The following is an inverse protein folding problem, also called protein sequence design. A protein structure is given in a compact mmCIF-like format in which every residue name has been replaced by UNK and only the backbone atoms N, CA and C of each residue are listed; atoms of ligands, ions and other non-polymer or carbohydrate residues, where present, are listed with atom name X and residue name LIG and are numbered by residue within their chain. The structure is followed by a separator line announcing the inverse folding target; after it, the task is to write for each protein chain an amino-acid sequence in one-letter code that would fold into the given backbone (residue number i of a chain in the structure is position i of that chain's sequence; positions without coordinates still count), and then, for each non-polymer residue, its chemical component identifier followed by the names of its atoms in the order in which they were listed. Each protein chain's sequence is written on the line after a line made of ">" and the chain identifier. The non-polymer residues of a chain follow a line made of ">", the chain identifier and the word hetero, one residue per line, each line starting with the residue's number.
data_IF_533365744959
#
_entry.id   IF_533365744959
#
_cell.length_a   1.000
_cell.length_b   1.000
_cell.length_c   1.000
_cell.angle_alpha   90.00
_cell.angle_beta   90.00
_cell.angle_gamma   90.00
#
_symmetry.space_group_name_H-M   'P 1'
#
loop_
_entity.id
_entity.type
_entity.pdbx_description
1 polymer ?
#
# COMPACT_ATOMS: atom_id res chain seq x y z
N UNK A 1 13.98 14.75 19.82
CA UNK A 1 15.10 14.96 18.11
C UNK A 1 14.75 13.40 18.05
N UNK A 2 14.36 12.64 16.81
CA UNK A 2 13.94 11.41 16.44
C UNK A 2 15.07 10.45 16.07
N UNK A 3 16.02 9.41 16.98
CA UNK A 3 16.66 8.82 16.47
C UNK A 3 16.32 8.08 15.41
N UNK A 4 16.44 8.48 13.91
CA UNK A 4 16.67 7.09 12.63
C UNK A 4 17.38 6.13 12.97
N UNK A 5 17.38 5.03 13.45
CA UNK A 5 17.95 3.56 13.07
C UNK A 5 17.88 3.36 11.55
N UNK A 6 19.38 3.18 11.60
CA UNK A 6 19.67 2.75 9.72
C UNK A 6 19.32 1.46 9.98
N UNK A 7 18.27 0.44 9.29
CA UNK A 7 18.44 -0.54 9.24
C UNK A 7 18.76 -1.56 8.00
N UNK A 8 19.92 -1.97 7.88
CA UNK A 8 20.98 -2.63 6.99
C UNK A 8 20.34 -3.77 5.87
N UNK A 9 18.85 -4.26 6.62
CA UNK A 9 18.22 -5.26 5.78
C UNK A 9 16.56 -5.12 6.56
N UNK A 10 15.72 -5.02 5.62
CA UNK A 10 14.55 -5.21 5.89
C UNK A 10 13.41 -6.21 4.74
N UNK A 11 13.45 -7.27 5.60
CA UNK A 11 12.66 -8.42 5.12
C UNK A 11 10.80 -7.99 4.73
N UNK A 12 10.55 -7.44 3.29
CA UNK A 12 9.32 -6.99 2.73
C UNK A 12 8.40 -7.92 2.83
N UNK A 13 8.75 -9.33 2.37
CA UNK A 13 7.74 -10.02 2.00
C UNK A 13 6.96 -10.47 3.46
N UNK A 14 5.83 -10.65 2.63
CA UNK A 14 4.56 -10.76 3.70
C UNK A 14 3.30 -12.20 2.85
N UNK A 15 3.10 -13.22 3.46
CA UNK A 15 1.78 -13.70 3.37
C UNK A 15 0.77 -13.66 3.88
N UNK A 16 -0.72 -13.44 2.68
CA UNK A 16 -1.73 -13.21 3.61
C UNK A 16 -2.33 -14.39 3.33
N UNK A 17 -3.12 -14.73 4.36
CA UNK A 17 -3.81 -15.66 4.49
C UNK A 17 -5.48 -15.34 3.11
N UNK A 18 -5.52 -16.79 2.33
CA UNK A 18 -6.83 -16.41 1.15
C UNK A 18 -7.78 -15.30 1.51
N UNK A 19 -8.61 -15.94 2.98
CA UNK A 19 -9.38 -15.02 3.20
C UNK A 19 -9.14 -13.82 3.61
N UNK A 20 -8.27 -13.56 3.98
CA UNK A 20 -7.88 -12.29 4.65
C UNK A 20 -7.67 -11.25 3.40
N UNK A 21 -6.80 -12.21 2.49
CA UNK A 21 -6.85 -11.48 1.22
C UNK A 21 -7.82 -10.99 0.45
N UNK A 22 -9.05 -12.00 0.06
CA UNK A 22 -10.26 -11.70 -0.82
C UNK A 22 -11.22 -10.63 0.56
N UNK A 23 -10.73 -10.85 1.49
CA UNK A 23 -11.76 -9.67 2.68
C UNK A 23 -10.65 -8.25 2.09
N UNK A 24 -9.59 -7.87 2.36
CA UNK A 24 -9.19 -7.13 2.59
C UNK A 24 -9.39 -6.54 0.89
N UNK A 25 -9.19 -7.28 -0.22
CA UNK A 25 -9.41 -6.53 -2.04
C UNK A 25 -10.82 -6.44 -2.00
N UNK A 26 -11.63 -6.81 -1.61
CA UNK A 26 -13.41 -6.24 -1.55
C UNK A 26 -13.09 -5.00 -0.99
N UNK A 27 -13.00 -4.69 0.12
CA UNK A 27 -12.87 -3.59 0.89
C UNK A 27 -12.22 -2.61 0.02
N UNK A 28 -11.15 -2.88 -0.47
CA UNK A 28 -10.18 -1.98 -1.80
C UNK A 28 -10.84 -1.41 -2.91
N UNK A 29 -11.73 -2.06 -3.39
CA UNK A 29 -12.26 -2.43 -4.26
C UNK A 29 -13.86 -1.82 -4.05
N UNK A 30 -14.14 -1.46 -3.06
CA UNK A 30 -15.30 -0.51 -2.51
C UNK A 30 -15.35 0.59 -3.65
N UNK A 31 -16.67 0.93 -4.29
CA UNK A 31 -16.75 2.23 -5.16
C UNK A 31 -16.92 3.39 -3.83
N UNK A 32 -17.47 3.50 -2.54
CA UNK A 32 -17.26 4.41 -2.02
C UNK A 32 -15.54 4.68 -1.76
N UNK A 33 -15.22 4.17 -1.19
CA UNK A 33 -13.65 3.92 -0.92
C UNK A 33 -13.03 4.41 -2.33
N UNK A 34 -12.86 3.83 -3.72
CA UNK A 34 -12.29 4.08 -4.64
C UNK A 34 -13.14 5.55 -4.78
N UNK A 35 -13.85 5.88 -4.28
CA UNK A 35 -14.20 7.51 -4.98
C UNK A 35 -13.56 8.52 -4.00
N UNK A 36 -13.02 8.12 -2.97
CA UNK A 36 -12.71 8.45 -1.93
C UNK A 36 -11.08 8.56 -2.14
N UNK A 37 -10.62 7.82 -2.70
CA UNK A 37 -9.16 7.71 -3.10
C UNK A 37 -8.81 8.82 -4.24
N UNK A 38 -10.21 8.74 -5.24
CA UNK A 38 -9.98 9.52 -6.21
C UNK A 38 -10.19 10.64 -6.15
N UNK A 39 -10.67 11.40 -4.76
CA UNK A 39 -10.79 12.63 -4.55
C UNK A 39 -9.73 13.22 -3.68
N UNK A 40 -8.75 12.67 -2.58
CA UNK A 40 -7.27 12.56 -2.78
C UNK A 40 -6.40 12.69 -3.69
N UNK A 41 -6.60 12.31 -4.87
CA UNK A 41 -5.32 12.30 -5.75
C UNK A 41 -5.91 13.04 -7.05
N UNK A 42 -6.91 13.70 -6.93
CA UNK A 42 -7.64 14.40 -7.92
C UNK A 42 -8.02 13.55 -9.11
N UNK A 43 -8.02 11.98 -9.40
CA UNK A 43 -8.59 11.53 -9.88
C UNK A 43 -9.99 11.28 -10.45
N UNK A 44 -10.61 10.88 -11.60
CA UNK A 44 -12.25 10.72 -11.53
C UNK A 44 -12.41 8.96 -11.13
N UNK A 45 -11.49 8.12 -11.79
CA UNK A 45 -11.42 6.64 -12.03
C UNK A 45 -9.90 6.21 -11.59
N UNK A 46 -10.29 5.36 -10.30
CA UNK A 46 -9.01 4.33 -10.00
C UNK A 46 -9.80 3.12 -9.90
N UNK A 47 -8.47 2.50 -9.81
CA UNK A 47 -8.45 0.80 -10.24
C UNK A 47 -7.47 -0.09 -9.22
N UNK A 48 -7.66 -0.51 -8.80
CA UNK A 48 -7.02 -1.25 -7.37
C UNK A 48 -6.41 -2.45 -8.38
N UNK A 49 -5.27 -2.25 -8.53
CA UNK A 49 -3.87 -3.11 -9.49
C UNK A 49 -4.22 -4.81 -8.65
N UNK A 50 -4.71 -4.87 -7.48
CA UNK A 50 -4.33 -6.12 -6.98
C UNK A 50 -3.09 -6.34 -6.17
N UNK A 51 -1.99 -5.30 -6.72
CA UNK A 51 -0.45 -4.91 -5.40
C UNK A 51 -0.84 -4.64 -4.61
N UNK A 52 -0.07 -5.07 -3.64
CA UNK A 52 0.21 -4.65 -2.15
C UNK A 52 1.76 -4.62 -1.92
N UNK A 53 2.07 -3.98 -1.04
CA UNK A 53 3.79 -4.14 -0.49
C UNK A 53 3.47 -3.49 1.13
N UNK A 54 4.59 -3.92 1.97
CA UNK A 54 5.23 -3.40 3.43
C UNK A 54 5.62 -2.02 2.98
N UNK A 55 5.27 -0.84 3.29
CA UNK A 55 6.40 0.25 3.40
C UNK A 55 7.41 0.10 4.18
N UNK A 56 9.06 0.22 3.91
CA UNK A 56 10.30 -0.10 4.53
C UNK A 56 11.14 1.23 5.14
N UNK A 57 11.27 0.96 6.38
CA UNK A 57 12.23 2.43 6.53
C UNK A 57 12.97 2.87 5.82
N UNK A 58 13.14 4.03 5.91
CA UNK A 58 14.27 4.85 5.44
C UNK A 58 15.70 4.48 5.30
N UNK A 59 16.36 3.77 3.97
CA UNK A 59 17.20 3.31 4.22
C UNK A 59 18.13 3.60 2.85
N UNK A 60 19.71 3.72 2.82
CA UNK A 60 20.49 4.46 1.82
C UNK A 60 19.86 3.24 0.42
N UNK A 61 19.59 1.79 0.87
CA UNK A 61 19.22 1.24 -0.76
C UNK A 61 17.66 1.58 -1.05
N UNK A 62 17.02 2.12 -0.36
CA UNK A 62 15.62 2.58 -0.07
C UNK A 62 15.06 3.85 -0.37
N UNK A 63 15.59 4.88 -0.37
CA UNK A 63 15.29 6.21 0.47
C UNK A 63 13.51 6.61 -0.07
N UNK A 64 12.69 5.94 -1.19
CA UNK A 64 11.44 6.44 -0.61
C UNK A 64 10.50 5.54 0.28
N UNK A 65 11.24 5.31 1.15
CA UNK A 65 10.81 3.76 2.23
C UNK A 65 9.44 3.14 1.53
N UNK A 66 10.04 2.51 0.25
CA UNK A 66 9.00 1.40 -0.45
C UNK A 66 10.17 0.57 -1.06
N UNK A 67 10.00 -0.74 -1.39
CA UNK A 67 10.49 -1.70 -1.79
C UNK A 67 10.71 -1.18 -3.56
N UNK A 68 12.57 -1.47 -3.68
CA UNK A 68 12.20 -0.75 -5.12
C UNK A 68 11.72 -1.42 -6.63
N UNK A 69 10.99 -2.40 -5.80
CA UNK A 69 9.72 -3.18 -7.37
C UNK A 69 9.13 -2.44 -7.33
N UNK A 70 8.53 -1.65 -6.61
CA UNK A 70 6.92 -0.85 -6.85
C UNK A 70 7.54 0.77 -6.85
N UNK A 71 8.72 0.68 -6.80
CA UNK A 71 8.89 2.23 -7.00
C UNK A 71 8.66 2.91 -8.31
N UNK A 72 8.76 2.08 -9.51
CA UNK A 72 8.11 2.06 -10.65
C UNK A 72 6.75 3.31 -10.87
N UNK A 73 6.07 2.74 -9.46
CA UNK A 73 4.74 2.81 -9.35
C UNK A 73 4.65 4.52 -8.54
N UNK A 74 5.37 5.09 -8.05
CA UNK A 74 5.61 5.77 -7.46
C UNK A 74 6.26 7.06 -8.71
N UNK A 75 7.10 6.48 -9.55
CA UNK A 75 7.18 7.61 -10.54
C UNK A 75 6.73 7.73 -11.96
N UNK A 76 5.43 6.62 -12.19
CA UNK A 76 4.56 6.99 -12.82
C UNK A 76 2.88 7.73 -12.36
N UNK A 77 2.77 9.13 -13.19
CA UNK A 77 1.47 9.61 -13.02
C UNK A 77 0.21 8.97 -13.24
N UNK A 78 0.52 7.50 -13.57
CA UNK A 78 -0.70 6.93 -13.76
C UNK A 78 -0.97 5.90 -13.04
N UNK A 79 -0.04 5.91 -11.80
CA UNK A 79 -0.57 5.38 -10.75
C UNK A 79 -0.63 5.95 -9.62
N UNK A 80 -1.54 5.57 -8.40
CA UNK A 80 -1.54 6.35 -7.11
C UNK A 80 -1.18 4.79 -5.85
N UNK A 81 -0.17 5.28 -4.75
CA UNK A 81 0.04 4.62 -3.68
C UNK A 81 -0.75 5.16 -2.38
N UNK A 82 -1.13 4.45 -1.62
CA UNK A 82 -2.76 4.53 -0.45
C UNK A 82 -2.11 3.54 0.48
N UNK A 83 -1.59 4.53 1.49
CA UNK A 83 -1.85 3.66 2.86
C UNK A 83 -3.00 2.86 3.40
N UNK A 84 -3.08 1.28 3.17
CA UNK A 84 -4.28 0.49 3.86
C UNK A 84 -4.80 1.50 4.90
N UNK A 85 -5.83 1.57 5.03
CA UNK A 85 -6.72 1.88 6.56
C UNK A 85 -6.37 0.91 7.11
N UNK A 86 -6.69 1.55 8.66
CA UNK A 86 -6.33 0.13 9.28
C UNK A 86 -7.63 -0.47 10.06
N UNK A 87 -8.65 0.11 9.84
CA UNK A 87 -9.71 -0.77 9.73
C UNK A 87 -10.00 -1.35 8.97
N UNK A 88 -9.69 -1.57 7.51
CA UNK A 88 -9.90 -2.45 6.51
C UNK A 88 -8.70 -3.58 6.94
N UNK A 89 -7.31 -3.68 7.42
CA UNK A 89 -6.51 -4.43 8.03
C UNK A 89 -7.32 -5.36 9.25
N UNK A 90 -7.98 -4.58 10.24
CA UNK A 90 -8.35 -4.96 11.11
C UNK A 90 -9.74 -5.97 10.84
N UNK A 91 -10.46 -5.24 9.82
CA UNK A 91 -12.20 -5.78 9.05
C UNK A 91 -11.61 -7.43 8.47
N UNK A 92 -10.63 -7.52 7.87
CA UNK A 92 -10.23 -8.47 6.94
C UNK A 92 -9.07 -9.80 8.26
N UNK A 93 -8.82 -8.96 9.34
CA UNK A 93 -8.12 -9.99 10.42
C UNK A 93 -6.44 -9.89 10.25
N UNK A 94 -6.08 -9.05 9.34
CA UNK A 94 -4.63 -8.72 8.98
C UNK A 94 -4.24 -8.16 10.37
N UNK A 95 -3.11 -8.49 11.06
CA UNK A 95 -2.40 -8.34 12.33
C UNK A 95 -0.98 -8.24 11.69
N UNK A 96 -0.36 -8.83 11.10
CA UNK A 96 0.54 -8.88 10.20
C UNK A 96 0.43 -8.77 8.69
N UNK A 97 1.32 -7.92 8.08
CA UNK A 97 2.26 -6.79 8.27
C UNK A 97 1.10 -5.63 9.14
N UNK A 98 1.76 -4.57 10.02
CA UNK A 98 1.57 -3.80 10.39
C UNK A 98 0.74 -2.63 9.44
N UNK A 99 1.43 -2.15 8.29
CA UNK A 99 1.18 -1.44 7.14
C UNK A 99 0.93 -2.19 6.22
N UNK A 100 0.37 -1.83 5.10
CA UNK A 100 0.39 -2.06 3.41
C UNK A 100 0.24 -0.49 2.88
N UNK A 101 0.49 -0.74 1.59
CA UNK A 101 0.59 -0.11 0.91
C UNK A 101 -0.41 -0.97 -0.28
N UNK A 102 -1.65 -0.02 -0.99
CA UNK A 102 -2.01 -0.48 -2.13
C UNK A 102 -1.51 0.22 -3.44
N UNK A 103 -1.83 -0.14 -4.48
CA UNK A 103 -1.28 0.28 -5.69
C UNK A 103 -2.81 0.76 -6.53
N UNK A 104 -2.56 1.65 -7.01
CA UNK A 104 -4.30 1.93 -7.88
C UNK A 104 -3.38 2.35 -9.19
N UNK A 105 -3.88 2.07 -10.50
CA UNK A 105 -4.27 2.74 -11.71
C UNK A 105 -5.22 3.78 -11.61
N UNK A 106 -4.53 5.40 -12.16
CA UNK A 106 -5.57 6.30 -12.56
C UNK A 106 -6.03 6.11 -13.94
N UNK A 107 -7.35 6.01 -13.89
CA UNK A 107 -8.31 6.22 -15.98
C UNK A 107 -8.59 7.33 -16.03
#
# INVERSE_FOLDING_TARGET
>A
MARLKIVNQFDSSFTLDPEAKAALFELLTQENFLAQVGQAVTCDRLEFTQLLFQPIPYTEAAPKGMPVEYEKYHESPDYAIINVPPNFMFKAKIFQPSRLCAIYRKR
#
